data_IF_668039062893
#
_entry.id   IF_668039062893
#
_cell.length_a   1.000
_cell.length_b   1.000
_cell.length_c   1.000
_cell.angle_alpha   90.00
_cell.angle_beta   90.00
_cell.angle_gamma   90.00
#
_symmetry.space_group_name_H-M   'P 1'
#
loop_
_entity.id
_entity.type
_entity.pdbx_description
1 polymer ?
#
# COMPACT_ATOMS: atom_id res chain seq x y z
N UNK A 1 16.35 -22.10 13.51
CA UNK A 1 16.60 -21.38 14.76
C UNK A 1 17.77 -20.75 14.73
N UNK A 2 17.14 -19.55 14.69
CA UNK A 2 18.19 -18.14 14.42
C UNK A 2 17.61 -17.43 15.74
N UNK A 3 19.44 -17.33 16.43
CA UNK A 3 18.70 -16.39 17.69
C UNK A 3 18.91 -15.23 17.38
N UNK A 4 17.82 -14.56 17.66
CA UNK A 4 17.45 -12.95 17.48
C UNK A 4 18.31 -12.55 19.06
N UNK A 5 19.61 -12.00 18.80
CA UNK A 5 20.11 -11.34 20.22
C UNK A 5 19.97 -9.87 20.11
N UNK A 6 19.13 -9.59 20.11
CA UNK A 6 19.06 -7.40 20.33
C UNK A 6 20.15 -7.74 21.25
N UNK A 7 20.72 -6.63 21.07
CA UNK A 7 21.88 -5.84 22.37
C UNK A 7 21.43 -4.66 22.81
N UNK A 8 21.49 -4.29 24.18
CA UNK A 8 20.88 -3.21 24.94
C UNK A 8 20.53 -1.62 23.62
N UNK A 9 21.90 -1.88 23.37
CA UNK A 9 21.54 -0.45 21.79
C UNK A 9 20.67 -0.70 20.77
N UNK A 10 20.33 -2.11 20.24
CA UNK A 10 19.77 -2.40 19.04
C UNK A 10 18.81 -4.05 19.90
N UNK A 11 17.42 -3.11 20.62
CA UNK A 11 16.47 -3.87 21.09
C UNK A 11 16.31 -5.32 20.40
N UNK A 12 15.57 -6.58 20.08
CA UNK A 12 15.49 -7.44 19.29
C UNK A 12 13.55 -6.59 19.34
N UNK A 13 13.24 -6.96 17.91
CA UNK A 13 11.87 -6.28 17.89
C UNK A 13 10.75 -6.73 18.75
N UNK A 14 10.99 -8.04 18.95
CA UNK A 14 9.62 -8.29 20.33
C UNK A 14 9.96 -8.43 21.44
N UNK A 15 11.13 -7.40 22.04
CA UNK A 15 11.43 -7.10 23.49
C UNK A 15 10.85 -5.37 23.14
N UNK A 16 10.79 -4.70 21.95
CA UNK A 16 10.50 -3.47 21.73
C UNK A 16 8.64 -3.13 21.75
N UNK A 17 8.42 -4.56 20.78
CA UNK A 17 6.59 -4.66 21.31
C UNK A 17 6.47 -5.24 22.28
N UNK A 18 6.91 -6.50 23.68
CA UNK A 18 6.46 -6.09 24.43
C UNK A 18 6.63 -5.48 25.91
N UNK A 19 7.87 -4.32 25.70
CA UNK A 19 7.60 -3.01 26.61
C UNK A 19 7.00 -1.69 25.76
N UNK A 20 6.47 -1.71 24.64
CA UNK A 20 5.79 -0.88 24.25
C UNK A 20 4.65 -0.76 24.58
N UNK A 21 3.83 -2.06 25.24
CA UNK A 21 2.28 -2.27 25.58
C UNK A 21 0.72 -2.40 24.60
N UNK A 22 0.94 -2.26 23.80
CA UNK A 22 0.20 -2.29 22.31
C UNK A 22 0.78 -2.77 21.20
N UNK A 23 -0.22 -4.00 21.01
CA UNK A 23 0.03 -4.92 19.84
C UNK A 23 -0.22 -3.79 18.75
N UNK A 24 0.92 -3.26 18.26
CA UNK A 24 1.42 -3.10 17.12
C UNK A 24 0.55 -3.58 15.91
N UNK A 25 -0.81 -3.25 15.42
CA UNK A 25 -1.71 -4.06 14.18
C UNK A 25 -0.35 -3.73 12.75
N UNK A 26 0.02 -4.72 12.37
CA UNK A 26 0.45 -4.37 10.88
C UNK A 26 -0.42 -4.44 9.83
N UNK A 27 -0.29 -3.60 8.66
CA UNK A 27 -1.00 -3.60 7.77
C UNK A 27 -1.33 -5.31 7.32
N UNK A 28 -0.85 -6.16 7.09
CA UNK A 28 -1.27 -7.96 7.19
C UNK A 28 -2.06 -8.12 8.07
N UNK A 29 -1.87 -8.17 9.28
CA UNK A 29 -2.90 -8.57 10.35
C UNK A 29 -4.65 -7.10 9.97
N UNK A 30 -4.37 -6.30 9.77
CA UNK A 30 -5.68 -5.26 9.74
C UNK A 30 -6.35 -5.96 8.08
N UNK A 31 -5.67 -6.51 6.98
CA UNK A 31 -6.07 -6.71 5.81
C UNK A 31 -6.79 -8.42 6.13
N UNK A 32 -6.60 -8.71 7.13
CA UNK A 32 -7.22 -10.35 7.21
C UNK A 32 -8.21 -9.96 8.32
N UNK A 33 -8.55 -8.78 8.75
CA UNK A 33 -10.20 -8.32 9.28
C UNK A 33 -10.84 -8.22 7.96
N UNK A 34 -12.19 -8.99 8.13
CA UNK A 34 -13.30 -9.07 7.48
C UNK A 34 -13.68 -7.61 6.80
N UNK A 35 -13.85 -6.61 7.64
CA UNK A 35 -14.63 -5.46 7.78
C UNK A 35 -13.63 -4.59 6.68
N UNK A 36 -12.38 -4.53 7.10
CA UNK A 36 -11.17 -3.65 6.50
C UNK A 36 -10.72 -4.28 5.11
N UNK A 37 -10.85 -5.44 5.00
CA UNK A 37 -10.89 -5.70 3.33
C UNK A 37 -11.62 -5.85 2.72
N UNK A 38 -13.18 -6.07 3.58
CA UNK A 38 -14.52 -5.66 2.78
C UNK A 38 -13.99 -4.25 1.78
N UNK A 39 -14.26 -3.31 2.75
CA UNK A 39 -14.40 -1.58 2.76
C UNK A 39 -13.18 -1.39 1.41
N UNK A 40 -12.11 -1.86 1.83
CA UNK A 40 -11.26 -1.63 0.95
C UNK A 40 -11.47 -2.06 -0.47
N UNK A 41 -12.07 -3.41 -0.42
CA UNK A 41 -12.37 -4.02 -1.89
C UNK A 41 -13.16 -3.10 -2.50
N UNK A 42 -14.12 -2.53 -2.11
CA UNK A 42 -15.53 -1.98 -1.86
C UNK A 42 -14.89 -0.55 -2.85
N UNK A 43 -14.22 0.02 -2.42
CA UNK A 43 -13.55 1.69 -3.23
C UNK A 43 -12.20 1.32 -4.13
N UNK A 44 -11.89 0.30 -4.20
CA UNK A 44 -10.84 -0.11 -4.79
C UNK A 44 -11.46 -0.88 -6.51
N UNK A 45 -12.22 -1.60 -6.21
CA UNK A 45 -13.44 -1.87 -7.25
C UNK A 45 -14.31 -0.68 -8.03
N UNK A 46 -14.96 0.42 -7.09
CA UNK A 46 -15.47 1.52 -7.24
C UNK A 46 -14.35 2.66 -8.39
N UNK A 47 -13.44 2.79 -7.64
CA UNK A 47 -11.95 3.66 -8.37
C UNK A 47 -11.47 3.02 -9.59
N UNK A 48 -11.52 1.58 -9.79
CA UNK A 48 -11.77 0.78 -10.95
C UNK A 48 -12.06 0.85 -11.84
N UNK A 49 -13.34 1.19 -11.94
CA UNK A 49 -14.17 1.11 -12.86
C UNK A 49 -14.42 2.76 -13.53
N UNK A 50 -14.21 3.88 -12.89
CA UNK A 50 -13.74 4.93 -13.02
C UNK A 50 -13.24 4.99 -14.27
N UNK A 51 -13.84 5.64 -15.36
CA UNK A 51 -13.01 5.60 -16.57
C UNK A 51 -12.14 7.25 -16.52
N UNK A 52 -10.89 7.50 -16.55
CA UNK A 52 -10.13 8.17 -16.84
C UNK A 52 -9.84 8.80 -17.97
N UNK A 53 -10.68 9.85 -18.55
CA UNK A 53 -10.49 10.55 -19.55
C UNK A 53 -9.31 11.88 -19.94
N UNK A 54 -8.69 11.85 -20.37
CA UNK A 54 -7.48 13.15 -20.68
C UNK A 54 -8.26 14.35 -21.40
N UNK A 55 -8.35 15.51 -21.18
CA UNK A 55 -8.79 16.22 -21.89
C UNK A 55 -7.63 17.57 -22.29
N UNK A 56 -7.65 18.12 -23.44
CA UNK A 56 -6.90 19.37 -23.90
C UNK A 56 -7.63 20.76 -23.78
N UNK A 57 -7.71 21.79 -23.17
CA UNK A 57 -7.72 23.35 -23.03
C UNK A 57 -8.31 23.62 -24.49
N UNK A 58 -8.11 23.33 -25.52
CA UNK A 58 -8.82 23.74 -26.34
C UNK A 58 -9.77 22.38 -27.28
N UNK A 59 -9.68 21.51 -27.38
CA UNK A 59 -10.65 20.83 -27.89
C UNK A 59 -10.76 19.23 -27.17
N UNK A 60 -12.01 18.42 -26.78
CA UNK A 60 -12.62 17.27 -25.96
C UNK A 60 -11.92 16.11 -26.39
N UNK A 61 -11.83 16.22 -27.67
CA UNK A 61 -11.61 15.30 -28.44
C UNK A 61 -9.72 14.77 -28.95
N UNK A 62 -9.15 15.76 -28.83
CA UNK A 62 -7.36 15.16 -28.52
C UNK A 62 -6.85 15.19 -27.51
N UNK A 63 -7.74 14.80 -26.38
CA UNK A 63 -6.74 14.74 -25.23
C UNK A 63 -6.70 13.17 -25.04
N UNK A 64 -7.41 12.69 -25.76
CA UNK A 64 -8.17 11.10 -26.13
C UNK A 64 -7.07 10.18 -27.09
N UNK A 65 -5.54 11.23 -27.69
CA UNK A 65 -5.10 10.94 -28.41
C UNK A 65 -3.93 10.74 -27.85
N UNK A 66 -3.67 11.46 -27.08
CA UNK A 66 -2.37 11.02 -26.35
C UNK A 66 -1.81 9.75 -25.60
N UNK A 67 -0.62 9.57 -25.68
CA UNK A 67 -0.28 8.39 -25.25
C UNK A 67 -0.49 7.78 -23.79
N UNK A 68 -0.78 8.83 -22.88
CA UNK A 68 -1.39 8.69 -21.76
C UNK A 68 -2.42 8.72 -21.33
N UNK A 69 -3.43 8.81 -22.45
CA UNK A 69 -4.38 8.36 -22.20
C UNK A 69 -5.05 6.59 -22.21
N UNK A 70 -4.16 6.28 -23.14
CA UNK A 70 -3.98 4.76 -23.18
C UNK A 70 -3.85 3.96 -22.31
N UNK A 71 -2.80 4.95 -21.77
CA UNK A 71 -2.17 3.72 -20.32
C UNK A 71 -3.29 3.97 -19.32
N UNK A 72 -4.08 5.32 -18.85
CA UNK A 72 -4.80 5.44 -17.76
C UNK A 72 -6.60 4.94 -18.19
N UNK A 73 -6.90 4.55 -19.91
CA UNK A 73 -8.00 4.30 -19.83
C UNK A 73 -7.68 2.47 -20.58
N UNK A 74 -6.84 2.44 -20.92
CA UNK A 74 -7.13 1.06 -21.64
C UNK A 74 -6.05 0.01 -21.06
N UNK A 75 -4.72 0.33 -21.19
CA UNK A 75 -4.05 -0.29 -20.59
C UNK A 75 -2.35 0.40 -20.22
N UNK A 76 -2.04 0.29 -18.82
CA UNK A 76 -0.71 0.70 -18.25
C UNK A 76 0.41 -0.08 -18.07
N UNK A 77 0.30 -1.67 -18.94
CA UNK A 77 1.22 -2.28 -18.77
C UNK A 77 0.99 -3.99 -19.24
N UNK A 78 1.75 -4.53 -19.64
CA UNK A 78 1.39 -5.39 -20.18
C UNK A 78 0.88 -6.83 -19.57
N UNK A 79 0.70 -6.72 -18.49
CA UNK A 79 -0.04 -7.92 -17.26
C UNK A 79 -1.26 -7.66 -16.92
N UNK A 80 -1.49 -6.30 -16.92
CA UNK A 80 -3.14 -5.67 -16.52
C UNK A 80 -3.56 -4.62 -17.36
N UNK A 81 -4.97 -4.50 -17.24
CA UNK A 81 -6.06 -3.21 -18.01
C UNK A 81 -5.75 -2.14 -16.23
N UNK A 82 -6.22 -1.39 -17.33
CA UNK A 82 -6.43 -0.06 -16.51
C UNK A 82 -7.48 -0.16 -15.20
N UNK A 83 -8.50 -0.99 -15.15
CA UNK A 83 -8.93 -1.29 -14.53
C UNK A 83 -8.39 -1.56 -12.90
N UNK A 84 -7.96 -2.76 -13.28
CA UNK A 84 -6.96 -3.80 -12.52
C UNK A 84 -5.44 -2.77 -11.79
N UNK A 85 -5.20 -1.89 -12.61
CA UNK A 85 -4.02 -0.94 -12.21
C UNK A 85 -4.64 -0.05 -11.29
N UNK A 86 -5.63 0.81 -11.78
CA UNK A 86 -6.58 1.49 -10.36
C UNK A 86 -6.85 1.14 -9.04
N UNK A 87 -7.77 -0.30 -9.35
CA UNK A 87 -8.13 -1.32 -8.21
C UNK A 87 -6.55 -2.13 -7.13
N UNK A 88 -5.59 -2.48 -7.94
CA UNK A 88 -4.41 -2.63 -7.09
C UNK A 88 -3.55 -1.19 -6.08
N UNK A 89 -3.57 -0.40 -6.83
CA UNK A 89 -3.33 1.23 -6.31
C UNK A 89 -4.16 1.85 -5.36
N UNK A 90 -5.79 1.33 -5.34
CA UNK A 90 -6.67 2.42 -4.77
C UNK A 90 -6.82 1.11 -3.12
N UNK A 91 -6.14 -0.54 -3.38
CA UNK A 91 -5.90 -1.38 -2.40
C UNK A 91 -4.92 -0.76 -1.31
N UNK A 92 -4.07 -0.65 -2.28
CA UNK A 92 -2.27 -0.14 -1.75
C UNK A 92 -2.42 1.28 -0.56
N UNK A 93 -3.17 2.29 -1.13
CA UNK A 93 -3.60 3.28 -0.71
C UNK A 93 -4.27 2.82 0.68
N UNK A 94 -5.43 2.07 0.31
CA UNK A 94 -6.37 1.99 1.55
C UNK A 94 -5.96 0.63 2.97
N UNK A 95 -4.60 -0.44 2.74
CA UNK A 95 -4.27 -0.81 3.41
C UNK A 95 -2.54 -0.12 4.38
N UNK A 96 -2.04 0.15 3.36
CA UNK A 96 -0.73 0.84 3.41
C UNK A 96 -0.51 2.40 3.78
N UNK A 97 -1.69 2.97 3.36
CA UNK A 97 -2.11 4.20 3.18
C UNK A 97 -1.24 5.20 1.96
N UNK A 98 -0.27 3.92 1.19
CA UNK A 98 0.65 4.88 -0.03
C UNK A 98 0.26 4.00 -1.24
N UNK A 99 -0.18 3.98 -2.20
CA UNK A 99 -0.21 3.60 -3.68
C UNK A 99 0.96 4.27 -4.27
N UNK A 100 1.67 3.07 -5.08
CA UNK A 100 3.15 4.24 -5.33
C UNK A 100 2.92 3.18 -6.66
N UNK A 101 3.23 4.11 -8.11
CA UNK A 101 3.93 3.26 -9.19
C UNK A 101 5.10 4.05 -10.04
N UNK A 102 5.90 2.67 -10.54
CA UNK A 102 6.81 3.48 -11.18
C UNK A 102 6.81 3.87 -12.75
N UNK A 103 7.11 4.79 -13.18
CA UNK A 103 7.00 5.33 -14.54
C UNK A 103 8.00 5.24 -15.16
N UNK A 104 7.71 4.00 -16.61
CA UNK A 104 8.21 3.53 -17.15
C UNK A 104 8.68 4.67 -18.66
N UNK A 105 9.25 5.61 -18.75
CA UNK A 105 9.53 6.37 -19.68
C UNK A 105 10.53 5.70 -20.89
N UNK A 106 9.62 6.16 -22.01
CA UNK A 106 9.93 5.91 -23.44
C UNK A 106 11.08 6.86 -23.86
N UNK A 107 11.89 6.77 -25.15
CA UNK A 107 12.93 7.52 -25.82
C UNK A 107 12.67 8.54 -26.65
N UNK A 108 11.21 9.03 -26.88
CA UNK A 108 10.26 9.69 -27.17
C UNK A 108 9.95 10.45 -26.04
N UNK A 109 10.12 10.37 -24.90
CA UNK A 109 10.08 11.16 -23.88
C UNK A 109 8.40 11.29 -23.05
N UNK A 110 7.79 10.45 -23.26
CA UNK A 110 6.37 9.70 -23.47
C UNK A 110 6.61 8.95 -22.36
N UNK A 111 5.57 8.22 -21.29
CA UNK A 111 5.50 7.29 -20.55
C UNK A 111 4.94 6.17 -21.49
N UNK A 112 5.82 5.04 -21.68
CA UNK A 112 5.32 3.29 -21.96
C UNK A 112 4.51 2.34 -21.27
N UNK A 113 4.83 2.63 -20.14
CA UNK A 113 4.15 1.74 -19.16
C UNK A 113 4.18 2.22 -17.55
N UNK A 114 2.93 2.14 -16.75
CA UNK A 114 3.25 2.46 -15.43
C UNK A 114 2.60 0.92 -14.77
N UNK A 115 3.86 0.96 -13.38
CA UNK A 115 4.33 -0.08 -13.12
C UNK A 115 3.82 -0.25 -11.48
N UNK A 116 2.91 -0.64 -10.82
CA UNK A 116 2.25 -0.78 -9.42
C UNK A 116 3.49 -1.06 -8.76
N UNK A 117 4.55 -0.56 -7.54
CA UNK A 117 5.68 -0.72 -6.72
C UNK A 117 4.76 -1.51 -5.60
N UNK A 118 5.47 -2.68 -5.09
CA UNK A 118 4.89 -3.16 -3.29
C UNK A 118 5.72 -1.88 -2.38
N UNK A 119 4.29 -1.66 -1.88
CA UNK A 119 4.11 -0.50 -1.07
C UNK A 119 5.58 -1.44 0.31
N UNK A 120 5.39 -2.62 0.84
CA UNK A 120 6.30 -2.99 1.71
C UNK A 120 7.41 -3.14 1.58
N UNK A 121 7.99 -3.32 0.30
CA UNK A 121 9.54 -2.36 -0.65
C UNK A 121 9.66 -1.64 -0.94
N UNK A 122 9.10 -0.79 -0.62
CA UNK A 122 8.97 0.79 -1.90
C UNK A 122 9.02 1.34 -0.49
N UNK A 123 10.28 2.37 0.02
CA UNK A 123 10.54 3.39 0.55
C UNK A 123 10.71 4.94 0.56
N UNK A 124 9.57 5.91 1.02
CA UNK A 124 10.03 7.08 0.69
C UNK A 124 10.40 7.99 2.05
N UNK A 125 12.15 8.80 1.35
CA UNK A 125 12.93 9.09 2.07
C UNK A 125 12.72 10.35 1.40
N UNK A 126 12.92 11.72 2.55
CA UNK A 126 13.26 13.03 2.29
C UNK A 126 14.39 13.09 2.29
N UNK A 127 15.44 13.02 1.62
CA UNK A 127 16.83 14.01 1.67
C UNK A 127 16.93 15.25 2.36
N UNK A 128 17.07 15.35 3.64
CA UNK A 128 17.15 16.72 4.75
C UNK A 128 18.02 17.77 3.97
N UNK A 129 19.26 17.24 2.80
CA UNK A 129 20.50 18.28 2.80
C UNK A 129 20.22 18.61 0.84
N UNK A 130 19.58 17.99 0.43
CA UNK A 130 18.76 18.68 -0.74
C UNK A 130 17.59 19.08 -1.12
N UNK A 131 16.33 18.64 -0.08
CA UNK A 131 15.39 18.97 0.34
C UNK A 131 14.41 17.56 -0.92
N UNK A 132 15.02 17.14 -1.51
CA UNK A 132 14.44 16.30 -2.57
C UNK A 132 13.45 15.14 -2.07
N UNK A 133 13.05 14.40 -2.34
CA UNK A 133 11.83 13.07 -2.23
C UNK A 133 12.69 11.68 -3.01
N UNK A 134 12.78 11.10 -2.54
CA UNK A 134 13.65 9.70 -3.18
C UNK A 134 13.06 8.66 -2.70
N UNK A 135 12.69 7.54 -3.14
CA UNK A 135 11.58 6.53 -3.49
C UNK A 135 13.05 5.09 -3.78
N UNK A 136 13.11 4.34 -2.64
CA UNK A 136 13.55 2.85 -2.73
C UNK A 136 13.01 1.78 -2.91
N UNK A 137 13.07 0.86 -3.82
CA UNK A 137 12.04 -0.11 -3.80
C UNK A 137 13.05 -1.36 -3.99
N UNK A 138 12.81 -2.37 -4.02
CA UNK A 138 13.63 -3.98 -3.96
C UNK A 138 12.83 -4.84 -4.68
N UNK A 139 13.27 -5.58 -5.95
CA UNK A 139 12.64 -6.46 -6.42
C UNK A 139 12.35 -8.19 -5.45
N UNK A 140 11.98 -8.83 -5.97
CA UNK A 140 11.75 -10.03 -5.43
C UNK A 140 13.37 -10.52 -5.11
N UNK A 141 14.20 -10.67 -6.11
CA UNK A 141 15.58 -10.58 -6.31
C UNK A 141 16.11 -10.04 -5.14
N UNK A 142 16.10 -9.00 -4.19
CA UNK A 142 16.41 -8.09 -3.24
C UNK A 142 17.28 -7.21 -4.00
N UNK A 143 17.54 -6.78 -5.09
CA UNK A 143 18.32 -5.75 -6.16
C UNK A 143 17.44 -4.55 -5.54
N UNK A 144 18.07 -3.68 -5.45
CA UNK A 144 17.71 -2.22 -4.40
C UNK A 144 17.69 -1.13 -5.95
N UNK A 145 16.47 -0.38 -6.04
CA UNK A 145 16.32 0.42 -7.25
C UNK A 145 16.08 1.76 -6.78
N UNK A 146 17.04 2.84 -6.83
CA UNK A 146 16.80 4.45 -5.94
C UNK A 146 16.05 4.82 -7.84
N UNK A 147 14.47 5.68 -7.18
CA UNK A 147 14.01 6.21 -8.11
C UNK A 147 14.24 7.47 -7.80
N UNK A 148 13.86 8.36 -8.70
CA UNK A 148 13.34 9.66 -8.39
C UNK A 148 12.13 9.96 -8.49
N UNK A 149 11.75 11.49 -8.02
CA UNK A 149 9.98 11.69 -8.00
C UNK A 149 9.79 12.05 -9.46
N UNK A 150 10.35 12.10 -10.29
CA UNK A 150 9.61 12.77 -11.80
C UNK A 150 9.48 10.96 -12.24
N UNK A 151 10.02 9.60 -11.44
CA UNK A 151 9.75 8.47 -12.19
C UNK A 151 9.05 7.69 -11.51
N UNK A 152 8.41 8.41 -10.42
CA UNK A 152 7.49 7.67 -9.48
C UNK A 152 5.91 8.32 -9.33
N UNK A 153 4.23 7.25 -9.50
CA UNK A 153 3.37 8.41 -9.39
C UNK A 153 2.95 7.52 -8.08
N UNK A 154 3.18 8.81 -6.53
CA UNK A 154 2.77 8.61 -5.40
C UNK A 154 1.59 9.18 -5.11
N UNK A 155 0.36 8.17 -4.95
CA UNK A 155 -1.15 8.57 -4.40
C UNK A 155 -1.19 8.38 -2.29
N UNK A 156 -1.41 9.31 -2.16
CA UNK A 156 -1.41 9.61 -0.51
C UNK A 156 -3.10 9.21 -0.01
N UNK A 157 -2.66 8.53 0.78
CA UNK A 157 -4.26 8.44 1.66
C UNK A 157 -4.45 9.90 2.38
N UNK A 158 -4.87 9.91 3.91
CA UNK A 158 -4.62 10.87 4.63
C UNK A 158 -3.15 11.02 4.87
N UNK A 159 -2.47 12.59 4.99
CA UNK A 159 -1.25 12.22 5.52
C UNK A 159 -1.17 13.34 6.47
N UNK A 160 0.03 13.01 7.55
CA UNK A 160 0.32 14.25 8.31
C UNK A 160 1.37 15.38 8.36
N UNK A 161 2.24 15.11 7.07
CA UNK A 161 3.22 15.79 6.91
C UNK A 161 3.48 15.81 5.46
N UNK A 162 2.86 15.76 4.14
CA UNK A 162 2.55 15.89 2.95
C UNK A 162 3.23 15.11 2.26
N UNK A 163 4.20 14.05 3.24
CA UNK A 163 5.05 12.80 2.58
C UNK A 163 4.61 11.73 2.93
N UNK A 164 4.25 10.96 3.86
CA UNK A 164 3.82 9.63 3.66
C UNK A 164 2.07 8.84 4.13
N UNK A 165 1.43 8.91 3.74
CA UNK A 165 0.19 8.29 3.68
C UNK A 165 0.18 7.48 4.69
N UNK A 166 -1.30 7.70 5.89
CA UNK A 166 -1.03 6.80 6.74
C UNK A 166 -2.69 6.28 6.20
N UNK A 167 -3.14 4.54 6.39
CA UNK A 167 -4.09 4.65 6.11
C UNK A 167 -5.18 4.41 7.12
N UNK A 168 -7.06 4.50 5.89
CA UNK A 168 -8.05 5.11 7.70
C UNK A 168 -8.11 3.76 8.44
N UNK A 169 -7.57 2.80 8.46
CA UNK A 169 -7.79 1.29 9.86
C UNK A 169 -7.23 1.67 10.37
N UNK A 170 -5.69 2.97 10.16
CA UNK A 170 -5.18 2.95 11.64
C UNK A 170 -5.34 4.47 13.15
N UNK A 171 -6.99 4.96 12.12
CA UNK A 171 -7.58 5.28 13.81
C UNK A 171 -8.16 4.79 14.30
N UNK A 172 -8.35 2.88 13.78
CA UNK A 172 -9.77 2.65 14.57
C UNK A 172 -8.57 1.42 14.64
N UNK A 173 -7.66 1.79 15.57
CA UNK A 173 -6.91 0.59 16.16
C UNK A 173 -6.73 -0.23 17.10
N UNK A 174 -7.61 0.55 18.42
CA UNK A 174 -8.07 0.14 19.84
C UNK A 174 -9.17 -0.70 19.26
N UNK A 175 -10.44 -0.60 18.40
CA UNK A 175 -11.58 -1.13 17.65
C UNK A 175 -11.16 -2.61 17.20
N UNK A 176 -10.12 -2.48 16.38
CA UNK A 176 -9.53 -3.51 16.02
C UNK A 176 -9.09 -4.55 16.85
N UNK A 177 -8.40 -4.26 17.60
CA UNK A 177 -7.72 -5.07 18.44
C UNK A 177 -8.82 -5.99 19.49
N UNK A 178 -9.74 -4.72 20.01
CA UNK A 178 -11.03 -4.73 21.09
C UNK A 178 -11.73 -6.45 19.79
N UNK A 179 -12.03 -6.26 18.67
CA UNK A 179 -12.57 -6.91 17.90
C UNK A 179 -11.87 -8.41 17.57
N UNK A 180 -10.70 -8.28 17.31
CA UNK A 180 -9.73 -9.27 17.57
C UNK A 180 -9.37 -10.61 18.33
N UNK A 181 -9.33 -9.52 19.60
CA UNK A 181 -9.14 -10.27 21.22
C UNK A 181 -10.81 -11.18 21.64
N UNK A 182 -12.17 -9.90 20.99
CA UNK A 182 -12.85 -10.89 21.27
C UNK A 182 -12.89 -12.20 20.55
N UNK A 183 -12.68 -12.27 18.78
CA UNK A 183 -13.32 -13.22 17.88
C UNK A 183 -11.85 -14.68 18.41
N UNK A 184 -10.62 -14.58 19.15
CA UNK A 184 -9.52 -15.46 19.95
C UNK A 184 -10.46 -15.84 21.23
N UNK A 185 -11.26 -15.02 22.23
CA UNK A 185 -11.75 -15.43 23.02
C UNK A 185 -12.64 -16.62 22.82
N UNK A 186 -13.82 -16.20 21.72
CA UNK A 186 -14.79 -16.68 21.06
C UNK A 186 -14.27 -17.96 20.34
N UNK A 187 -13.23 -18.33 20.07
CA UNK A 187 -12.70 -19.55 19.52
C UNK A 187 -12.24 -20.40 20.12
N UNK A 188 -11.33 -19.53 21.43
CA UNK A 188 -10.88 -20.15 22.55
C UNK A 188 -11.95 -21.11 23.24
N UNK A 189 -13.03 -20.01 23.88
CA UNK A 189 -14.16 -21.05 24.18
C UNK A 189 -14.47 -21.97 23.55
N UNK A 190 -14.92 -22.08 21.92
CA UNK A 190 -15.57 -23.24 21.42
C UNK A 190 -14.78 -24.79 21.51
N UNK A 191 -13.13 -24.17 21.04
CA UNK A 191 -12.45 -24.92 21.41
C UNK A 191 -12.15 -25.99 22.32
N UNK A 192 -11.95 -25.46 23.35
CA UNK A 192 -12.11 -25.92 25.01
C UNK A 192 -12.79 -26.28 25.67
N UNK A 193 -14.16 -25.92 25.75
CA UNK A 193 -15.66 -26.10 26.31
C UNK A 193 -16.48 -27.42 25.67
N UNK A 194 -16.08 -28.38 24.62
CA UNK A 194 -16.26 -29.56 24.43
C UNK A 194 -15.25 -30.60 25.32
N UNK A 195 -14.66 -30.32 25.65
CA UNK A 195 -13.98 -31.63 27.00
C UNK A 195 -14.50 -31.31 28.58
N UNK A 196 -15.68 -31.54 28.31
CA UNK A 196 -16.08 -32.33 29.67
C UNK A 196 -15.69 -33.85 29.67
N UNK A 197 -14.79 -34.20 30.16
CA UNK A 197 -14.29 -35.84 30.46
C UNK A 197 -15.20 -35.57 31.63
N UNK A 198 -16.35 -36.95 31.61
CA UNK A 198 -17.17 -37.50 32.54
C UNK A 198 -16.28 -38.88 32.56
#
# INVERSE_FOLDING_TARGET
TGTDSGTLLNPAQWLIDAIGGGAVLTPEQAAKNSNVAACVSILADDIGKLPIHTFNNQKKDIGMKHPVAKLLYERPNPFMLAFVFKQTIQGHIGIYGNGIAYIKWGPDGYPVALWPLDPVRTFVQLDAATGTLHYRTQNAQGEVYDLKPDEVLHFKAFTRDGIIGIPPWKTLIDELDSQNALKSFICDFYRNSTLSSG
#
